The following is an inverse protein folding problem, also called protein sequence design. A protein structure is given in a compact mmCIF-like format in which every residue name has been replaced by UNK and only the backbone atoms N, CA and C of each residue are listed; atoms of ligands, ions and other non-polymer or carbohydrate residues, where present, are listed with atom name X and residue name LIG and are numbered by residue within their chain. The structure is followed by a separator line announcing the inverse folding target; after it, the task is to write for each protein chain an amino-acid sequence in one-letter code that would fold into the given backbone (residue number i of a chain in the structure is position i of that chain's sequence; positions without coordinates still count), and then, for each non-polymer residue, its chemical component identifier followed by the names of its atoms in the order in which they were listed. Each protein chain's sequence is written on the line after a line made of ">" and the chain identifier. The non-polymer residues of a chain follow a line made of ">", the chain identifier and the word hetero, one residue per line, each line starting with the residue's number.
data_IF_179930145334
#
_entry.id   IF_179930145334
#
_cell.length_a   1.000
_cell.length_b   1.000
_cell.length_c   1.000
_cell.angle_alpha   90.00
_cell.angle_beta   90.00
_cell.angle_gamma   90.00
#
_symmetry.space_group_name_H-M   'P 1'
#
loop_
_entity.id
_entity.type
_entity.pdbx_description
1 polymer ?
#
# COMPACT_ATOMS: atom_id res chain seq x y z
N UNK A 1 67.90 8.31 38.38
CA UNK A 1 67.76 7.29 37.49
C UNK A 1 66.55 6.35 38.69
N UNK A 2 65.27 6.25 38.36
CA UNK A 2 64.42 5.56 38.94
C UNK A 2 63.86 5.35 37.94
N UNK A 3 63.36 3.51 37.89
CA UNK A 3 62.52 3.21 37.28
C UNK A 3 62.00 1.55 37.72
N UNK A 4 61.08 1.63 38.17
CA UNK A 4 60.40 0.48 37.61
C UNK A 4 59.21 -0.27 38.19
N UNK A 5 57.91 -0.47 37.47
CA UNK A 5 56.76 -0.99 37.65
C UNK A 5 55.72 -1.01 38.74
N UNK A 6 54.10 0.07 38.34
CA UNK A 6 53.55 0.29 38.65
C UNK A 6 52.41 -1.17 38.16
N UNK A 7 51.91 -1.65 39.32
CA UNK A 7 50.77 -2.89 38.94
C UNK A 7 49.54 -1.85 39.10
N UNK A 8 48.71 -1.93 37.73
CA UNK A 8 47.24 -1.99 37.80
C UNK A 8 46.10 -3.12 37.95
N UNK A 9 45.43 -2.73 39.88
CA UNK A 9 44.45 -3.66 40.23
C UNK A 9 43.40 -3.57 39.59
N UNK A 10 43.08 -3.97 38.79
CA UNK A 10 41.58 -4.23 38.14
C UNK A 10 40.83 -4.23 38.78
N UNK A 11 39.93 -3.47 39.91
CA UNK A 11 38.42 -3.93 40.48
C UNK A 11 37.69 -3.76 39.65
N UNK A 12 36.63 -5.63 39.32
CA UNK A 12 35.54 -5.59 39.02
C UNK A 12 34.62 -5.34 40.56
N UNK A 13 33.99 -4.44 40.65
CA UNK A 13 32.76 -4.30 41.17
C UNK A 13 31.75 -4.67 40.43
N UNK A 14 30.79 -5.86 40.76
CA UNK A 14 29.58 -6.16 40.33
C UNK A 14 28.03 -5.30 41.46
N UNK A 15 27.98 -4.28 40.39
CA UNK A 15 26.50 -3.71 40.86
C UNK A 15 25.75 -4.43 40.09
N UNK A 16 24.46 -5.45 40.60
CA UNK A 16 23.28 -5.20 40.81
C UNK A 16 22.65 -4.75 39.67
N UNK A 17 22.05 -5.37 38.79
CA UNK A 17 21.28 -5.16 37.66
C UNK A 17 19.68 -4.71 38.00
N UNK A 18 19.55 -3.63 38.25
CA UNK A 18 17.76 -3.19 38.56
C UNK A 18 16.88 -4.01 37.53
N UNK A 19 16.07 -5.05 37.92
CA UNK A 19 15.35 -5.73 37.20
C UNK A 19 14.04 -4.62 36.86
N UNK A 20 14.58 -4.00 35.43
CA UNK A 20 13.24 -3.28 34.81
C UNK A 20 12.40 -4.12 33.98
N UNK A 21 11.44 -3.72 34.11
CA UNK A 21 10.55 -4.47 33.45
C UNK A 21 10.89 -5.06 31.68
N UNK A 22 10.50 -6.43 31.95
CA UNK A 22 11.47 -7.00 30.75
C UNK A 22 11.33 -6.33 29.16
N UNK A 23 12.57 -5.84 28.95
CA UNK A 23 12.53 -5.91 27.19
C UNK A 23 11.74 -6.72 26.34
N UNK A 24 11.29 -7.90 26.75
CA UNK A 24 10.87 -8.76 25.89
C UNK A 24 9.25 -8.19 25.54
N UNK A 25 8.33 -7.50 26.53
CA UNK A 25 7.17 -7.20 26.13
C UNK A 25 7.06 -6.13 25.38
N UNK A 26 7.59 -4.61 25.50
CA UNK A 26 7.77 -3.80 24.89
C UNK A 26 8.00 -4.28 23.06
N UNK A 27 8.72 -5.07 23.14
CA UNK A 27 9.37 -5.59 21.86
C UNK A 27 8.22 -6.59 21.15
N UNK A 28 7.39 -7.26 21.72
CA UNK A 28 6.56 -8.05 21.48
C UNK A 28 5.06 -7.12 20.82
N UNK A 29 4.47 -5.95 21.67
CA UNK A 29 3.78 -4.35 21.06
C UNK A 29 4.31 -4.02 20.11
N UNK A 30 6.02 -3.53 19.55
CA UNK A 30 6.03 -2.87 18.77
C UNK A 30 6.43 -4.40 17.49
N UNK A 31 6.65 -5.57 17.64
CA UNK A 31 6.72 -6.41 16.55
C UNK A 31 5.22 -7.07 16.32
N UNK A 32 4.15 -6.82 17.03
CA UNK A 32 2.76 -7.04 16.21
C UNK A 32 1.92 -5.95 15.88
N UNK A 33 2.73 -4.55 15.75
CA UNK A 33 2.20 -3.56 14.89
C UNK A 33 2.77 -3.55 13.85
N UNK A 34 4.20 -4.37 13.88
CA UNK A 34 4.69 -4.63 12.43
C UNK A 34 4.30 -5.75 11.63
N UNK A 35 3.59 -7.04 12.56
CA UNK A 35 3.23 -8.03 11.82
C UNK A 35 2.12 -7.70 10.81
N UNK A 36 2.14 -7.74 9.54
CA UNK A 36 1.66 -6.69 8.43
C UNK A 36 0.02 -7.71 8.30
N UNK A 37 -0.52 -7.04 9.24
CA UNK A 37 -2.19 -7.85 9.23
C UNK A 37 -2.39 -8.56 8.91
N UNK A 38 -3.43 -9.33 7.98
CA UNK A 38 -3.65 -10.70 7.51
C UNK A 38 -2.59 -11.27 6.62
N UNK A 39 -1.66 -11.03 6.20
CA UNK A 39 -0.90 -10.98 5.18
C UNK A 39 -0.14 -12.75 5.32
N UNK A 40 -0.08 -13.54 6.12
CA UNK A 40 0.44 -15.18 6.24
C UNK A 40 -0.50 -15.69 6.54
N UNK A 41 -1.67 -15.90 7.24
CA UNK A 41 -3.04 -16.57 7.70
C UNK A 41 -4.13 -16.59 6.80
N UNK A 42 -4.78 -17.16 7.20
CA UNK A 42 -6.29 -17.06 6.63
C UNK A 42 -6.86 -16.22 6.66
N UNK A 43 -7.60 -15.36 6.11
CA UNK A 43 -8.17 -13.69 6.33
C UNK A 43 -9.95 -14.16 6.75
N UNK A 44 -10.30 -15.05 6.72
CA UNK A 44 -11.58 -15.70 7.04
C UNK A 44 -11.74 -16.75 7.69
N UNK A 45 -11.53 -16.89 9.12
CA UNK A 45 -11.89 -17.87 9.81
C UNK A 45 -13.38 -18.18 10.81
N UNK A 46 -14.47 -18.36 10.05
CA UNK A 46 -15.43 -18.76 10.47
C UNK A 46 -15.97 -19.90 10.87
N UNK A 47 -16.18 -20.52 11.99
CA UNK A 47 -16.27 -21.70 12.88
C UNK A 47 -16.80 -22.87 11.84
N UNK A 48 -16.99 -23.57 11.04
CA UNK A 48 -16.47 -24.66 10.12
C UNK A 48 -16.87 -24.08 8.47
N UNK A 49 -16.84 -23.17 7.90
CA UNK A 49 -16.86 -22.96 6.58
C UNK A 49 -15.59 -21.93 6.17
N UNK A 50 -14.24 -22.30 5.38
CA UNK A 50 -13.47 -21.54 4.57
C UNK A 50 -13.79 -20.43 3.46
N UNK A 51 -13.56 -19.75 3.21
CA UNK A 51 -13.26 -18.94 2.14
C UNK A 51 -11.81 -19.21 1.55
N UNK A 52 -12.71 -19.96 -0.16
CA UNK A 52 -11.00 -20.39 -0.77
C UNK A 52 -10.17 -19.53 -1.28
N UNK A 53 -10.91 -18.38 -1.50
CA UNK A 53 -9.86 -17.09 -1.80
C UNK A 53 -8.83 -16.51 -1.09
N UNK A 54 -9.41 -16.57 0.03
CA UNK A 54 -9.33 -15.28 1.63
C UNK A 54 -8.38 -16.47 2.13
N UNK A 55 -8.73 -17.71 2.58
CA UNK A 55 -8.01 -18.85 3.20
C UNK A 55 -6.67 -19.60 2.60
N UNK A 56 -6.79 -19.35 1.21
CA UNK A 56 -5.99 -20.66 0.69
C UNK A 56 -5.34 -20.03 -0.48
N UNK A 57 -5.83 -19.32 -1.24
CA UNK A 57 -5.31 -18.29 -2.43
C UNK A 57 -4.38 -17.17 -2.13
N UNK A 58 -4.88 -16.18 -1.27
CA UNK A 58 -4.71 -14.91 -0.95
C UNK A 58 -3.37 -14.99 0.05
N UNK A 59 -3.24 -15.73 0.86
CA UNK A 59 -1.80 -16.37 1.75
C UNK A 59 -0.77 -16.34 0.61
N UNK A 60 -0.67 -17.27 -0.20
CA UNK A 60 0.05 -17.70 -1.08
C UNK A 60 0.70 -16.64 -1.66
N UNK A 61 -0.66 -15.75 -2.59
CA UNK A 61 0.37 -13.97 -3.11
C UNK A 61 1.08 -13.46 -2.33
N UNK A 62 0.56 -13.09 -0.72
CA UNK A 62 1.00 -12.82 -0.02
C UNK A 62 2.07 -12.77 0.46
N UNK A 63 2.76 -14.24 0.41
CA UNK A 63 3.91 -14.69 1.23
C UNK A 63 5.00 -15.08 0.11
N UNK A 64 4.36 -15.50 -1.29
CA UNK A 64 4.94 -15.34 -2.44
C UNK A 64 5.49 -14.02 -3.27
N UNK A 65 3.98 -13.27 -3.89
CA UNK A 65 4.25 -12.53 -4.58
C UNK A 65 4.42 -10.90 -4.76
N UNK A 66 3.17 -10.50 -3.33
CA UNK A 66 3.05 -9.40 -2.84
C UNK A 66 4.13 -8.28 -2.86
N UNK A 67 4.99 -8.71 -2.19
CA UNK A 67 6.42 -7.60 -2.02
C UNK A 67 6.87 -6.57 -3.31
N UNK A 68 7.02 -8.12 -4.31
CA UNK A 68 7.30 -7.27 -5.88
C UNK A 68 5.93 -6.95 -6.32
N UNK A 69 4.83 -7.51 -6.46
CA UNK A 69 3.73 -7.03 -6.80
C UNK A 69 2.24 -6.76 -6.27
N UNK A 70 3.13 -5.55 -5.10
CA UNK A 70 2.06 -4.97 -4.47
C UNK A 70 2.91 -3.50 -4.89
N UNK A 71 1.99 -2.42 -4.31
CA UNK A 71 2.30 -0.96 -4.67
C UNK A 71 2.03 -0.28 -6.28
N UNK A 72 1.62 0.98 -6.46
CA UNK A 72 1.45 0.80 -7.44
C UNK A 72 2.84 1.18 -9.03
N UNK A 73 4.10 1.05 -8.15
CA UNK A 73 5.55 0.55 -8.83
C UNK A 73 5.51 -0.84 -9.30
N UNK A 74 4.53 -1.51 -8.52
CA UNK A 74 4.40 -3.37 -9.30
C UNK A 74 4.97 -3.46 -10.61
N UNK A 75 5.47 -4.34 -10.86
CA UNK A 75 6.02 -4.64 -12.31
C UNK A 75 4.29 -4.74 -13.31
N UNK A 76 4.53 -3.59 -14.29
CA UNK A 76 3.76 -3.85 -15.70
C UNK A 76 1.69 -3.56 -14.39
N UNK A 77 2.20 -2.60 -13.40
CA UNK A 77 1.15 -2.46 -12.60
C UNK A 77 0.20 -3.84 -11.77
N UNK A 78 0.81 -5.11 -12.38
CA UNK A 78 -0.03 -6.24 -11.75
C UNK A 78 -0.17 -6.20 -10.03
N UNK A 79 -0.70 -5.72 -9.33
CA UNK A 79 -1.81 -6.11 -8.42
C UNK A 79 -2.24 -7.12 -7.15
N UNK A 80 -1.09 -7.97 -6.76
CA UNK A 80 -1.61 -9.07 -6.17
C UNK A 80 -1.86 -8.95 -4.76
N UNK A 81 -2.26 -7.61 -3.86
CA UNK A 81 -2.40 -7.40 -2.84
C UNK A 81 -3.97 -7.72 -2.70
N UNK A 82 -4.83 -8.05 -3.38
CA UNK A 82 -6.34 -8.17 -3.24
C UNK A 82 -7.06 -8.57 -4.90
N UNK A 83 -8.00 -9.67 -4.44
CA UNK A 83 -8.83 -10.29 -5.64
C UNK A 83 -9.42 -8.77 -6.49
N UNK A 84 -9.39 -7.80 -6.20
CA UNK A 84 -10.06 -6.42 -6.81
C UNK A 84 -8.08 -5.80 -7.51
N UNK A 85 -7.29 -6.54 -7.59
CA UNK A 85 -6.02 -6.03 -7.82
C UNK A 85 -5.74 -7.23 -8.93
N UNK A 86 -6.00 -8.57 -8.82
CA UNK A 86 -5.64 -9.52 -9.75
C UNK A 86 -6.66 -9.48 -10.59
N UNK A 87 -8.22 -9.13 -10.47
CA UNK A 87 -8.92 -8.86 -11.94
C UNK A 87 -8.94 -7.86 -12.41
N UNK A 88 -8.82 -6.43 -11.76
CA UNK A 88 -7.74 -5.44 -12.42
C UNK A 88 -7.17 -5.94 -14.10
N UNK A 89 -6.06 -7.22 -13.50
CA UNK A 89 -4.81 -7.12 -14.26
C UNK A 89 -3.76 -6.47 -14.10
N UNK A 90 -3.22 -6.73 -15.59
CA UNK A 90 -2.41 -5.66 -15.55
C UNK A 90 -1.83 -4.36 -16.75
N UNK A 91 -0.92 -3.86 -16.85
CA UNK A 91 -0.97 -3.06 -17.82
C UNK A 91 0.62 -2.82 -18.39
N UNK A 92 0.20 -3.16 -20.00
CA UNK A 92 1.63 -3.33 -20.48
C UNK A 92 2.73 -2.26 -20.76
N UNK A 93 2.15 -1.00 -19.96
CA UNK A 93 3.08 0.45 -20.27
C UNK A 93 3.99 0.05 -19.53
N UNK A 94 5.41 0.76 -20.10
CA UNK A 94 6.54 0.73 -19.32
C UNK A 94 6.36 1.46 -18.16
N UNK A 95 6.65 1.12 -16.52
CA UNK A 95 6.67 2.26 -15.63
C UNK A 95 7.99 2.57 -15.11
N UNK A 96 8.70 1.81 -15.49
CA UNK A 96 10.24 2.26 -15.42
C UNK A 96 10.70 2.76 -16.71
N UNK A 97 10.64 3.91 -17.02
CA UNK A 97 11.39 4.14 -18.49
C UNK A 97 11.94 5.62 -17.82
N UNK A 98 13.51 5.75 -18.11
CA UNK A 98 13.92 6.43 -17.91
C UNK A 98 14.12 7.90 -18.89
N UNK A 99 13.51 7.53 -20.13
CA UNK A 99 13.12 8.66 -21.40
C UNK A 99 11.93 9.42 -20.67
N UNK A 100 10.93 9.12 -19.84
CA UNK A 100 9.44 9.41 -19.36
C UNK A 100 10.20 11.33 -18.85
N UNK A 101 9.55 12.06 -19.77
CA UNK A 101 9.54 13.63 -19.11
C UNK A 101 8.02 14.01 -18.60
N UNK A 102 6.72 13.02 -18.56
CA UNK A 102 5.70 13.80 -18.16
C UNK A 102 5.19 12.18 -17.28
N UNK A 103 4.43 12.71 -15.98
CA UNK A 103 4.30 11.72 -15.29
C UNK A 103 2.98 10.93 -15.71
N UNK A 104 2.89 9.79 -15.47
CA UNK A 104 1.83 9.06 -15.41
C UNK A 104 0.38 9.28 -15.44
N UNK A 105 -0.67 9.03 -16.08
CA UNK A 105 -1.88 8.92 -15.37
C UNK A 105 -1.67 7.92 -14.12
N UNK A 106 -2.31 8.49 -12.71
CA UNK A 106 -2.31 7.49 -11.65
C UNK A 106 -3.64 6.32 -11.67
N UNK A 107 -3.04 5.32 -12.21
CA UNK A 107 -4.20 3.97 -12.04
C UNK A 107 -4.43 3.45 -10.73
N UNK A 108 -5.73 3.81 -9.88
CA UNK A 108 -5.26 3.47 -8.46
C UNK A 108 -5.25 2.08 -8.10
N UNK A 109 -4.69 1.46 -7.89
CA UNK A 109 -4.54 0.12 -7.20
C UNK A 109 -5.44 -0.28 -7.11
N UNK A 110 -6.06 -0.10 -5.49
CA UNK A 110 -6.77 -1.10 -5.18
C UNK A 110 -8.25 -0.64 -4.80
N UNK A 111 -9.04 0.27 -5.93
CA UNK A 111 -10.01 0.78 -6.12
C UNK A 111 -11.32 -0.43 -7.15
N UNK A 112 -12.33 0.33 -6.63
CA UNK A 112 -13.03 -0.89 -7.50
C UNK A 112 -13.64 -0.22 -8.44
N UNK A 113 -13.43 -0.11 -9.46
CA UNK A 113 -13.98 0.36 -10.99
C UNK A 113 -14.76 -1.41 -11.40
N UNK A 114 -15.62 -0.77 -11.89
CA UNK A 114 -16.00 -1.97 -12.84
C UNK A 114 -14.86 -2.55 -13.68
N UNK A 115 -15.01 -3.61 -14.05
CA UNK A 115 -13.46 -4.39 -15.18
C UNK A 115 -13.63 -3.66 -16.37
N UNK A 116 -14.67 -3.39 -16.99
CA UNK A 116 -14.97 -2.08 -18.26
C UNK A 116 -14.10 -1.30 -18.55
N UNK A 117 -14.27 -0.15 -17.10
CA UNK A 117 -13.57 0.78 -16.72
C UNK A 117 -12.14 0.47 -16.64
N UNK A 118 -11.01 -0.74 -16.10
CA UNK A 118 -9.93 -1.29 -16.30
C UNK A 118 -9.83 -1.76 -18.10
N UNK A 119 -10.55 -1.94 -18.81
CA UNK A 119 -9.97 -2.52 -20.10
C UNK A 119 -10.09 -1.32 -21.18
N UNK A 120 -11.10 0.11 -20.96
CA UNK A 120 -10.43 0.92 -21.34
C UNK A 120 -9.73 2.05 -21.05
N UNK A 121 -8.62 1.48 -20.15
CA UNK A 121 -7.49 1.71 -18.98
C UNK A 121 -6.35 1.61 -19.91
N UNK A 122 -6.67 0.24 -20.63
CA UNK A 122 -5.52 -0.88 -21.39
C UNK A 122 -5.40 -1.82 -20.54
N UNK A 123 -5.66 -1.99 -19.44
CA UNK A 123 -5.44 -3.48 -18.60
C UNK A 123 -5.81 -4.40 -19.11
N UNK A 124 -5.26 -5.41 -18.92
CA UNK A 124 -5.22 -6.76 -19.53
C UNK A 124 -5.50 -7.94 -18.43
N UNK A 125 -6.74 -8.62 -19.16
CA UNK A 125 -6.96 -10.09 -17.69
C UNK A 125 -5.78 -9.99 -17.33
N UNK A 126 -5.47 -10.99 -16.52
CA UNK A 126 -4.28 -12.12 -16.04
C UNK A 126 -5.46 -13.60 -15.85
N UNK A 127 -6.09 -13.13 -15.27
CA UNK A 127 -6.99 -14.36 -14.81
C UNK A 127 -8.30 -14.38 -15.44
N UNK A 128 -8.81 -15.44 -16.05
CA UNK A 128 -10.29 -15.32 -16.66
C UNK A 128 -11.09 -15.20 -15.36
N UNK A 129 -12.61 -14.42 -15.90
CA UNK A 129 -13.05 -14.20 -14.82
C UNK A 129 -14.93 -14.10 -15.30
N UNK A 130 -15.82 -13.79 -14.61
CA UNK A 130 -17.15 -14.32 -14.99
C UNK A 130 -17.81 -12.93 -15.08
N UNK A 131 -17.46 -11.73 -14.98
CA UNK A 131 -17.47 -10.59 -15.45
C UNK A 131 -16.94 -9.75 -17.02
N UNK A 132 -16.17 -10.88 -17.93
CA UNK A 132 -15.70 -10.52 -19.24
C UNK A 132 -16.46 -10.96 -19.83
N UNK A 133 -16.72 -10.32 -21.17
CA UNK A 133 -17.96 -9.85 -22.25
C UNK A 133 -18.06 -11.23 -22.89
N UNK A 134 -17.00 -12.25 -22.63
CA UNK A 134 -16.90 -13.25 -23.90
C UNK A 134 -16.95 -14.64 -22.86
N UNK A 135 -18.49 -14.95 -22.63
CA UNK A 135 -18.50 -16.32 -21.54
C UNK A 135 -17.78 -17.81 -22.01
N UNK A 136 -17.68 -17.86 -23.97
CA UNK A 136 -17.90 -19.10 -24.42
C UNK A 136 -16.23 -19.45 -24.12
N UNK A 137 -15.55 -18.64 -24.11
CA UNK A 137 -13.97 -19.18 -24.19
C UNK A 137 -13.16 -19.10 -22.79
N UNK A 138 -13.99 -19.53 -21.69
CA UNK A 138 -13.73 -19.97 -20.16
C UNK A 138 -12.62 -20.76 -20.28
N UNK A 139 -12.77 -21.99 -20.96
CA UNK A 139 -11.66 -22.93 -21.16
C UNK A 139 -10.71 -22.80 -22.04
N UNK A 140 -10.30 -21.94 -22.64
CA UNK A 140 -9.26 -21.61 -23.35
C UNK A 140 -8.63 -20.53 -22.86
N UNK A 141 -9.10 -19.39 -21.85
CA UNK A 141 -8.92 -18.53 -21.17
C UNK A 141 -7.77 -18.73 -19.72
N UNK A 142 -8.19 -20.03 -19.40
CA UNK A 142 -7.46 -20.91 -18.29
C UNK A 142 -6.49 -21.30 -18.78
N UNK A 143 -6.20 -22.12 -19.58
CA UNK A 143 -5.03 -22.90 -20.56
C UNK A 143 -4.21 -21.49 -21.31
N UNK A 144 -4.23 -20.21 -21.29
CA UNK A 144 -3.96 -19.43 -21.63
C UNK A 144 -3.90 -18.40 -20.55
N UNK A 145 -4.23 -18.61 -19.84
CA UNK A 145 -4.01 -17.29 -18.60
C UNK A 145 -2.75 -17.07 -18.83
N UNK A 146 -2.22 -15.93 -18.89
CA UNK A 146 -1.30 -15.06 -18.64
C UNK A 146 -0.52 -15.57 -17.58
N UNK A 147 -1.61 -15.56 -16.21
CA UNK A 147 -1.22 -15.66 -14.61
C UNK A 147 -0.79 -17.58 -14.65
N UNK A 148 -1.16 -18.27 -15.23
CA UNK A 148 -0.79 -19.44 -14.93
C UNK A 148 0.48 -20.18 -15.83
N UNK A 149 0.64 -19.20 -16.93
CA UNK A 149 2.29 -19.04 -17.48
C UNK A 149 3.23 -18.26 -16.61
N UNK A 150 3.11 -17.82 -15.75
CA UNK A 150 4.03 -17.30 -14.71
C UNK A 150 4.35 -17.73 -13.42
N UNK A 151 2.74 -18.50 -12.89
CA UNK A 151 3.47 -19.34 -11.85
C UNK A 151 4.31 -20.62 -11.98
N UNK A 152 3.82 -21.20 -13.26
CA UNK A 152 4.70 -22.76 -13.84
C UNK A 152 5.69 -22.05 -14.50
N UNK A 153 6.11 -20.84 -15.27
CA UNK A 153 7.43 -20.76 -15.36
C UNK A 153 8.68 -20.12 -14.30
N UNK A 154 7.66 -19.33 -13.07
CA UNK A 154 8.19 -19.12 -11.83
C UNK A 154 8.53 -20.49 -11.19
N UNK A 155 7.73 -21.60 -11.44
CA UNK A 155 8.04 -23.03 -10.32
C UNK A 155 8.88 -23.59 -11.07
N UNK A 156 9.70 -23.63 -12.45
CA UNK A 156 10.49 -24.33 -13.62
C UNK A 156 11.66 -23.52 -12.56
N UNK A 157 11.60 -22.15 -13.21
CA UNK A 157 12.87 -21.57 -13.50
C UNK A 157 13.54 -21.05 -11.76
N UNK A 158 12.46 -20.53 -11.35
CA UNK A 158 13.10 -19.53 -9.80
C UNK A 158 13.39 -20.75 -8.72
N UNK A 159 13.67 -21.67 -8.63
CA UNK A 159 14.06 -22.63 -7.55
C UNK A 159 15.28 -22.29 -6.72
N UNK A 160 15.37 -22.58 -5.63
CA UNK A 160 13.87 -23.38 -4.94
C UNK A 160 13.08 -22.18 -4.36
N UNK A 161 12.00 -22.25 -4.17
CA UNK A 161 11.18 -21.59 -3.62
C UNK A 161 11.54 -20.78 -2.61
N UNK A 162 11.81 -19.27 -2.36
CA UNK A 162 12.73 -19.08 -1.46
C UNK A 162 11.93 -18.08 -0.10
N UNK A 163 11.81 -18.15 0.81
CA UNK A 163 10.84 -17.14 1.50
C UNK A 163 12.23 -16.23 1.49
N UNK A 164 10.87 -15.07 1.20
CA UNK A 164 11.99 -13.44 0.78
C UNK A 164 12.15 -13.20 2.35
N UNK A 165 13.42 -13.51 2.61
CA UNK A 165 13.73 -12.80 3.99
C UNK A 165 15.60 -12.55 3.60
N UNK A 166 16.38 -11.89 4.18
CA UNK A 166 17.83 -11.40 3.95
C UNK A 166 18.16 -11.75 2.72
N UNK A 167 19.66 -12.36 2.65
CA UNK A 167 20.45 -12.20 1.72
C UNK A 167 19.97 -12.82 0.04
N UNK A 168 18.70 -13.66 0.02
CA UNK A 168 18.40 -14.03 -1.24
C UNK A 168 17.53 -12.88 -1.71
N UNK A 169 16.76 -12.14 -1.31
CA UNK A 169 16.18 -10.67 -1.73
C UNK A 169 17.27 -9.58 -2.52
N UNK A 170 18.47 -9.68 -2.22
CA UNK A 170 19.35 -8.71 -2.38
C UNK A 170 20.10 -9.21 -3.75
N UNK A 171 19.92 -10.78 -3.80
CA UNK A 171 20.44 -11.40 -4.97
C UNK A 171 19.16 -11.28 -6.32
N UNK A 172 18.35 -11.24 -5.91
CA UNK A 172 17.09 -10.97 -6.92
C UNK A 172 17.29 -9.79 -7.24
N UNK A 173 17.55 -8.42 -5.86
CA UNK A 173 17.05 -6.99 -7.00
C UNK A 173 18.32 -7.00 -7.67
N UNK A 174 19.70 -7.42 -7.24
CA UNK A 174 20.74 -7.35 -8.46
C UNK A 174 20.58 -7.91 -10.00
N UNK A 175 19.63 -9.10 -9.76
CA UNK A 175 19.63 -9.61 -11.27
C UNK A 175 18.25 -8.87 -12.43
N UNK A 176 17.55 -8.56 -11.47
CA UNK A 176 16.58 -7.64 -11.92
C UNK A 176 17.57 -6.28 -12.21
N UNK A 177 18.25 -5.40 -11.87
CA UNK A 177 19.01 -3.99 -12.28
C UNK A 177 19.78 -4.67 -13.57
N UNK A 178 19.72 -5.91 -13.65
CA UNK A 178 20.90 -5.84 -15.21
C UNK A 178 20.33 -7.13 -16.17
N UNK A 179 18.65 -7.14 -15.71
CA UNK A 179 17.76 -7.48 -16.83
C UNK A 179 16.80 -6.23 -17.34
N UNK A 180 18.03 -5.24 -18.17
CA UNK A 180 17.60 -4.16 -19.38
C UNK A 180 16.26 -4.06 -20.11
N UNK A 181 15.68 -5.21 -19.93
CA UNK A 181 14.64 -5.81 -21.15
C UNK A 181 13.57 -5.62 -20.22
N UNK A 182 13.04 -4.72 -19.33
CA UNK A 182 11.64 -4.62 -18.82
C UNK A 182 10.71 -4.37 -19.64
N UNK A 183 9.69 -5.09 -20.54
CA UNK A 183 8.75 -5.55 -21.57
C UNK A 183 7.56 -6.26 -20.96
N UNK A 184 6.20 -5.52 -20.82
CA UNK A 184 5.08 -6.73 -20.24
C UNK A 184 5.14 -7.36 -21.27
N UNK A 185 4.76 -8.32 -21.60
CA UNK A 185 4.16 -9.10 -22.44
C UNK A 185 2.64 -9.65 -22.58
N UNK A 186 1.69 -10.01 -23.47
CA UNK A 186 1.03 -10.28 -23.96
C UNK A 186 0.79 -11.61 -24.55
N UNK A 187 -0.55 -12.50 -24.38
CA UNK A 187 -0.33 -13.69 -24.77
C UNK A 187 -1.02 -13.17 -26.23
N UNK A 188 -0.57 -13.75 -27.18
CA UNK A 188 -1.06 -13.50 -28.97
C UNK A 188 -2.19 -12.88 -29.31
N UNK A 189 -3.17 -13.50 -28.77
CA UNK A 189 -4.54 -13.16 -28.72
C UNK A 189 -5.59 -11.84 -27.85
N UNK A 190 -4.53 -11.26 -26.98
CA UNK A 190 -4.76 -10.46 -26.27
C UNK A 190 -3.99 -9.22 -27.16
N UNK A 191 -3.30 -9.38 -27.34
CA UNK A 191 -2.24 -8.84 -28.43
C UNK A 191 -2.90 -8.30 -29.71
N UNK A 192 -3.48 -9.27 -30.20
CA UNK A 192 -4.38 -9.11 -31.49
C UNK A 192 -5.95 -8.47 -31.14
N UNK A 193 -6.42 -8.36 -29.75
CA UNK A 193 -7.50 -7.75 -29.41
C UNK A 193 -7.44 -6.35 -29.40
N UNK A 194 -6.33 -6.32 -28.86
CA UNK A 194 -6.59 -4.80 -27.98
C UNK A 194 -5.20 -3.76 -28.56
N UNK A 195 -4.31 -4.63 -29.03
CA UNK A 195 -3.53 -3.87 -29.66
C UNK A 195 -3.25 -3.78 -31.07
N UNK A 196 -4.46 -2.83 -31.89
CA UNK A 196 -3.92 -2.91 -33.66
C UNK A 196 -2.52 -2.17 -33.82
N UNK A 197 -2.66 -2.40 -35.05
CA UNK A 197 -1.16 -2.63 -35.87
C UNK A 197 -0.14 -1.00 -35.56
N UNK A 198 -0.52 -0.35 -34.97
CA UNK A 198 -0.11 1.09 -34.49
C UNK A 198 -0.16 0.83 -32.82
N UNK A 199 1.12 0.20 -32.42
CA UNK A 199 1.24 -0.11 -31.10
C UNK A 199 2.77 1.27 -30.96
N UNK A 200 2.79 1.94 -30.43
CA UNK A 200 4.45 2.89 -30.09
C UNK A 200 5.29 1.80 -29.79
N UNK A 201 4.86 0.99 -28.68
CA UNK A 201 5.97 -0.40 -28.18
C UNK A 201 5.76 -1.15 -28.74
N UNK A 202 7.05 -1.77 -28.36
CA UNK A 202 7.24 -3.58 -29.14
C UNK A 202 7.04 -4.14 -27.58
N UNK A 203 5.52 -5.00 -28.14
CA UNK A 203 5.24 -6.03 -26.77
C UNK A 203 5.42 -7.32 -27.68
N UNK A 204 5.69 -8.24 -26.72
CA UNK A 204 6.79 -9.22 -26.82
C UNK A 204 5.97 -10.64 -26.75
N UNK A 205 5.48 -11.35 -27.17
CA UNK A 205 4.07 -12.43 -26.73
C UNK A 205 5.03 -13.12 -25.35
N UNK A 206 4.26 -14.08 -24.53
CA UNK A 206 5.07 -14.55 -23.18
C UNK A 206 5.93 -15.50 -23.76
N UNK A 207 5.36 -16.46 -24.48
CA UNK A 207 6.19 -17.43 -25.67
C UNK A 207 7.58 -17.15 -25.86
N UNK A 208 7.46 -15.73 -26.36
CA UNK A 208 8.62 -15.34 -27.36
C UNK A 208 9.84 -14.86 -26.28
N UNK A 209 9.05 -14.08 -25.20
CA UNK A 209 9.95 -13.31 -24.00
C UNK A 209 10.64 -14.48 -23.33
N UNK A 210 9.53 -15.78 -23.04
CA UNK A 210 10.57 -16.57 -22.04
C UNK A 210 11.25 -17.22 -23.08
N UNK A 211 11.63 -17.73 -24.44
CA UNK A 211 12.53 -17.79 -25.04
C UNK A 211 13.18 -17.15 -25.83
N UNK A 212 13.31 -15.94 -25.32
CA UNK A 212 14.81 -14.52 -25.67
C UNK A 212 15.61 -14.37 -25.01
N UNK A 213 14.67 -15.01 -23.68
CA UNK A 213 15.72 -13.70 -22.28
C UNK A 213 16.45 -14.72 -21.69
N UNK A 214 18.00 -14.60 -21.56
CA UNK A 214 18.70 -14.68 -21.00
C UNK A 214 19.93 -14.31 -19.35
N UNK A 215 19.89 -15.02 -18.83
CA UNK A 215 21.05 -14.57 -17.79
C UNK A 215 22.10 -15.16 -17.64
N UNK A 216 23.44 -14.41 -17.82
CA UNK A 216 24.64 -15.17 -17.80
C UNK A 216 25.04 -15.90 -19.42
N UNK A 217 24.14 -16.06 -20.83
CA UNK A 217 24.50 -17.35 -21.64
C UNK A 217 23.39 -18.37 -20.92
N UNK A 218 22.69 -18.44 -19.91
CA UNK A 218 21.33 -19.47 -19.35
C UNK A 218 20.44 -19.34 -19.69
N UNK A 219 19.29 -19.79 -20.64
CA UNK A 219 17.91 -19.84 -20.49
C UNK A 219 17.30 -19.41 -19.62
N UNK A 220 16.97 -18.57 -18.87
CA UNK A 220 16.91 -17.93 -17.41
C UNK A 220 15.29 -17.80 -17.46
N UNK A 221 14.86 -17.92 -18.49
CA UNK A 221 13.14 -17.89 -18.20
C UNK A 221 13.10 -16.39 -17.30
N UNK A 222 14.05 -15.57 -17.32
CA UNK A 222 13.53 -14.27 -15.80
C UNK A 222 12.73 -13.70 -16.39
N UNK A 223 11.73 -14.15 -15.97
CA UNK A 223 9.99 -13.32 -15.95
C UNK A 223 10.22 -12.16 -14.76
N UNK A 224 10.97 -11.56 -15.38
CA UNK A 224 10.59 -9.90 -14.66
C UNK A 224 10.07 -8.83 -15.90
N UNK A 225 9.02 -8.67 -15.76
CA UNK A 225 8.62 -8.48 -14.99
C UNK A 225 7.22 -9.39 -14.09
N UNK A 226 7.05 -10.37 -14.55
CA UNK A 226 5.61 -11.38 -14.15
C UNK A 226 6.41 -12.69 -13.86
N UNK A 227 7.30 -13.24 -14.04
CA UNK A 227 7.62 -14.89 -12.74
C UNK A 227 7.64 -14.45 -11.74
N UNK A 228 6.59 -15.51 -10.75
CA UNK A 228 6.57 -15.62 -9.78
C UNK A 228 7.55 -16.28 -9.39
N UNK A 229 8.11 -16.03 -7.18
CA UNK A 229 9.32 -17.26 -7.15
C UNK A 229 8.44 -18.52 -7.16
N UNK A 230 9.08 -19.47 -7.06
CA UNK A 230 8.88 -20.60 -7.19
C UNK A 230 7.60 -20.97 -5.95
N UNK A 231 6.56 -22.16 -6.02
CA UNK A 231 5.55 -22.00 -5.42
C UNK A 231 6.09 -23.59 -4.94
N UNK A 232 5.14 -24.22 -4.08
CA UNK A 232 5.38 -25.74 -3.18
C UNK A 232 4.28 -26.36 -4.55
N UNK A 233 4.78 -28.11 -4.22
CA UNK A 233 3.45 -28.61 -5.13
C UNK A 233 2.39 -28.65 -4.68
N UNK A 234 2.04 -28.41 -3.34
CA UNK A 234 0.65 -28.17 -2.92
C UNK A 234 -0.06 -26.69 -3.08
N UNK A 235 0.92 -25.51 -3.11
CA UNK A 235 0.56 -24.16 -3.64
C UNK A 235 0.13 -24.51 -4.56
N UNK A 236 0.63 -25.07 -5.64
CA UNK A 236 0.31 -25.20 -7.23
C UNK A 236 -0.90 -25.59 -7.18
N UNK A 237 -1.08 -26.92 -6.33
CA UNK A 237 -2.24 -27.72 -6.92
C UNK A 237 -3.51 -26.39 -6.03
N UNK A 238 -3.49 -25.77 -4.99
CA UNK A 238 -4.37 -24.85 -4.64
C UNK A 238 -4.64 -23.45 -5.74
N UNK A 239 -3.58 -23.21 -6.80
CA UNK A 239 -3.96 -22.46 -7.82
C UNK A 239 -4.39 -23.14 -8.77
N UNK A 240 -4.33 -24.14 -9.17
CA UNK A 240 -4.51 -24.71 -9.99
C UNK A 240 -6.11 -24.79 -10.06
N UNK A 241 -6.44 -25.36 -8.37
CA UNK A 241 -7.65 -25.57 -8.43
C UNK A 241 -9.06 -24.57 -8.40
N UNK A 242 -8.38 -23.43 -7.75
CA UNK A 242 -8.73 -21.76 -7.81
C UNK A 242 -8.94 -21.11 -9.28
N UNK A 243 -8.05 -21.23 -10.17
CA UNK A 243 -8.18 -21.29 -11.77
C UNK A 243 -9.00 -22.30 -12.32
N UNK A 244 -9.29 -23.66 -12.11
CA UNK A 244 -10.29 -24.07 -13.07
C UNK A 244 -11.41 -23.80 -12.30
N UNK A 245 -11.90 -23.55 -11.14
CA UNK A 245 -12.78 -23.00 -10.72
C UNK A 245 -13.11 -21.49 -10.78
N UNK A 246 -12.69 -21.25 -11.90
CA UNK A 246 -13.15 -19.98 -12.88
C UNK A 246 -12.38 -18.31 -12.17
N UNK A 247 -11.65 -18.85 -11.24
CA UNK A 247 -10.52 -18.12 -10.35
C UNK A 247 -11.44 -16.84 -9.42
N UNK A 248 -12.63 -17.65 -8.99
CA UNK A 248 -13.45 -16.68 -8.01
C UNK A 248 -12.54 -16.44 -6.84
N UNK A 249 -13.33 -15.00 -6.99
CA UNK A 249 -13.04 -14.17 -5.65
C UNK A 249 -13.24 -14.24 -4.19
N UNK A 250 -13.44 -13.85 -2.85
CA UNK A 250 -14.03 -13.64 -2.05
C UNK A 250 -15.35 -13.77 -2.01
N UNK A 251 -15.97 -14.51 -1.19
CA UNK A 251 -18.03 -14.75 -1.08
C UNK A 251 -17.73 -13.12 -0.61
N UNK A 252 -19.42 -12.73 -0.57
CA UNK A 252 -20.22 -11.51 -0.72
C UNK A 252 -20.24 -11.06 1.37
N UNK A 253 -20.41 -12.37 1.59
CA UNK A 253 -20.47 -13.01 3.11
C UNK A 253 -19.00 -12.60 3.87
N UNK A 254 -17.71 -12.91 3.44
CA UNK A 254 -16.69 -13.23 3.80
C UNK A 254 -15.96 -11.62 3.45
N UNK A 255 -16.14 -11.07 2.41
CA UNK A 255 -15.90 -9.77 1.90
C UNK A 255 -16.77 -8.48 3.27
N UNK A 256 -17.67 -8.76 3.55
CA UNK A 256 -18.36 -8.29 4.46
C UNK A 256 -17.76 -8.36 5.85
N UNK A 257 -17.74 -9.77 6.09
CA UNK A 257 -16.96 -9.97 7.84
C UNK A 257 -15.72 -8.98 7.55
N UNK A 258 -14.46 -9.13 6.55
CA UNK A 258 -13.31 -8.81 6.51
C UNK A 258 -13.64 -7.06 6.44
N UNK A 259 -14.50 -6.37 5.99
CA UNK A 259 -14.90 -5.29 5.80
C UNK A 259 -15.26 -4.80 7.29
N UNK A 260 -16.37 -5.55 8.06
CA UNK A 260 -16.69 -4.87 9.55
C UNK A 260 -15.24 -4.51 10.44
N UNK A 261 -15.34 -3.23 10.90
CA UNK A 261 -14.42 -3.07 12.19
C UNK A 261 -14.56 -4.08 13.39
N UNK A 262 -13.57 -4.48 14.22
CA UNK A 262 -13.44 -5.51 15.56
C UNK A 262 -14.72 -4.20 16.26
N UNK A 263 -14.63 -3.42 16.62
CA UNK A 263 -15.24 -1.91 17.50
C UNK A 263 -15.46 -0.84 16.91
N UNK A 264 -16.65 -0.88 15.59
CA UNK A 264 -17.32 0.01 14.83
C UNK A 264 -17.49 1.53 15.70
N UNK A 265 -17.91 1.38 16.67
CA UNK A 265 -18.04 2.54 17.82
C UNK A 265 -17.01 3.58 18.20
N UNK A 266 -15.55 3.05 17.92
CA UNK A 266 -14.37 3.72 17.80
C UNK A 266 -14.29 4.56 16.57
N UNK A 267 -14.38 3.77 15.45
CA UNK A 267 -14.68 3.98 13.98
C UNK A 267 -15.52 5.55 13.76
N UNK A 268 -16.80 5.09 14.49
CA UNK A 268 -17.70 5.93 14.23
C UNK A 268 -17.39 7.69 14.66
N UNK A 269 -16.35 7.04 16.32
CA UNK A 269 -16.16 8.72 17.15
C UNK A 269 -15.46 9.39 16.52
N UNK A 270 -14.35 8.93 15.70
CA UNK A 270 -13.27 9.85 15.14
C UNK A 270 -13.76 10.03 13.44
N UNK A 271 -14.67 9.43 12.73
CA UNK A 271 -15.56 10.04 11.77
C UNK A 271 -15.82 10.96 12.05
N UNK A 272 -16.98 11.36 13.21
CA UNK A 272 -17.58 12.11 13.86
C UNK A 272 -16.58 13.07 13.99
N UNK A 273 -15.39 12.97 14.53
CA UNK A 273 -14.64 13.90 14.68
C UNK A 273 -13.94 14.71 13.27
N UNK A 274 -13.55 13.68 12.05
CA UNK A 274 -13.02 14.34 10.98
C UNK A 274 -13.73 15.49 10.78
N UNK A 275 -15.35 15.05 10.48
CA UNK A 275 -16.86 15.32 9.96
C UNK A 275 -17.40 16.50 10.80
N UNK A 276 -16.66 17.17 11.97
CA UNK A 276 -16.94 18.35 13.02
C UNK A 276 -17.23 19.46 11.94
N UNK A 277 -18.49 19.87 12.29
CA UNK A 277 -18.70 21.46 11.55
C UNK A 277 -19.21 20.98 10.38
N UNK A 278 -19.73 20.46 9.83
CA UNK A 278 -20.29 20.07 8.17
C UNK A 278 -21.17 21.68 7.87
N UNK A 279 -21.90 21.80 8.88
CA UNK A 279 -23.02 22.60 8.95
C UNK A 279 -23.26 24.14 9.62
N UNK A 280 -22.03 24.23 10.69
CA UNK A 280 -21.91 25.66 11.13
C UNK A 280 -21.02 26.82 11.22
N UNK A 281 -21.28 27.81 10.41
CA UNK A 281 -20.48 29.50 9.93
C UNK A 281 -19.15 28.97 10.13
N UNK A 282 -18.85 30.17 11.08
CA UNK A 282 -17.01 30.12 11.41
C UNK A 282 -16.26 28.89 11.95
N UNK A 283 -17.16 28.10 13.04
CA UNK A 283 -16.62 27.09 13.97
C UNK A 283 -16.87 25.60 13.23
N UNK A 284 -17.59 25.77 12.08
CA UNK A 284 -17.42 24.89 11.31
C UNK A 284 -16.62 24.66 10.25
N UNK A 285 -16.36 25.55 9.95
CA UNK A 285 -15.02 26.01 9.21
C UNK A 285 -13.61 25.47 9.88
N UNK A 286 -13.50 25.42 11.07
CA UNK A 286 -12.27 25.29 11.73
C UNK A 286 -12.14 23.90 11.98
N UNK A 287 -13.36 23.22 12.06
CA UNK A 287 -13.51 21.68 11.88
C UNK A 287 -13.08 21.27 10.03
N UNK A 288 -13.44 21.81 9.60
CA UNK A 288 -13.18 21.50 7.97
C UNK A 288 -11.57 21.31 8.00
N UNK A 289 -11.26 22.90 8.39
CA UNK A 289 -9.68 23.05 8.17
C UNK A 289 -8.81 21.78 9.31
N UNK A 290 -8.91 21.68 9.99
CA UNK A 290 -8.58 21.02 10.94
C UNK A 290 -8.28 18.91 10.15
N UNK A 291 -9.29 18.69 9.93
CA UNK A 291 -9.87 17.71 9.04
C UNK A 291 -8.84 17.42 7.74
N UNK A 292 -9.19 18.63 7.11
CA UNK A 292 -8.64 19.03 6.02
C UNK A 292 -6.97 18.75 6.15
N UNK A 293 -6.43 19.16 7.33
CA UNK A 293 -4.56 19.74 7.72
C UNK A 293 -4.55 17.78 8.13
N UNK A 294 -5.21 17.05 8.84
CA UNK A 294 -5.24 15.85 9.55
C UNK A 294 -4.79 14.73 8.15
N UNK A 295 -5.77 14.92 7.51
CA UNK A 295 -6.20 14.39 6.11
C UNK A 295 -4.85 14.27 5.12
N UNK A 296 -4.24 15.74 4.91
CA UNK A 296 -3.20 15.76 3.96
C UNK A 296 -2.08 15.22 4.55
N UNK A 297 -1.62 15.36 5.81
CA UNK A 297 -0.79 15.13 6.41
C UNK A 297 -0.42 13.62 6.39
N UNK A 298 -1.40 12.69 6.59
CA UNK A 298 -1.31 11.11 7.14
C UNK A 298 -1.92 10.18 6.07
N UNK A 299 -2.20 10.87 4.97
CA UNK A 299 -2.91 10.13 4.01
C UNK A 299 -2.06 9.15 3.59
N UNK A 300 -0.95 9.06 3.70
CA UNK A 300 0.03 7.63 3.49
C UNK A 300 -0.20 6.50 4.26
N UNK A 301 -0.37 7.33 6.00
CA UNK A 301 -0.84 6.24 6.94
C UNK A 301 -1.69 5.60 6.51
N UNK A 302 -1.48 4.25 7.49
CA UNK A 302 -2.54 3.48 8.23
C UNK A 302 -2.46 3.45 9.32
N UNK A 303 -4.31 3.98 10.03
CA UNK A 303 -4.26 3.90 11.26
C UNK A 303 -4.66 2.78 11.81
N UNK A 304 -4.17 2.45 12.95
CA UNK A 304 -3.69 1.65 13.96
C UNK A 304 -4.10 1.92 15.01
N UNK A 305 -5.45 1.60 15.61
CA UNK A 305 -6.22 1.53 16.73
C UNK A 305 -6.09 1.01 17.93
N UNK A 306 -5.45 1.28 18.91
CA UNK A 306 -5.29 0.39 20.09
C UNK A 306 -6.39 -0.77 20.43
N UNK A 307 -7.82 0.02 20.37
CA UNK A 307 -9.15 -0.62 20.67
C UNK A 307 -9.40 -1.78 19.38
N UNK A 308 -8.91 -2.04 18.23
CA UNK A 308 -8.81 -2.64 16.95
C UNK A 308 -7.65 -3.30 16.66
N UNK A 309 -7.36 -3.91 17.83
CA UNK A 309 -5.89 -5.01 17.18
C UNK A 309 -6.26 -5.64 16.12
N UNK A 310 -5.07 -5.75 15.28
CA UNK A 310 -4.52 -6.96 13.96
C UNK A 310 -5.53 -5.99 12.81
N UNK A 311 -6.40 -4.59 13.40
CA UNK A 311 -7.22 -4.22 11.89
C UNK A 311 -6.23 -2.01 11.48
N UNK A 312 -6.22 -2.21 10.09
CA UNK A 312 -5.98 -1.12 10.14
C UNK A 312 -6.81 -0.35 9.17
N UNK A 313 -6.37 1.23 8.78
CA UNK A 313 -7.69 2.28 8.04
C UNK A 313 -6.66 3.01 7.44
N UNK A 314 -7.56 3.62 6.54
CA UNK A 314 -7.11 4.94 6.15
C UNK A 314 -8.71 5.68 5.70
N UNK A 315 -8.03 7.49 5.98
CA UNK A 315 -8.88 8.10 5.92
C UNK A 315 -9.34 8.21 4.35
N UNK A 316 -10.22 8.26 4.17
CA UNK A 316 -10.69 8.35 2.61
C UNK A 316 -11.87 9.69 2.63
N UNK A 317 -11.84 9.91 1.47
CA UNK A 317 -12.90 11.03 1.23
C UNK A 317 -14.30 10.48 0.75
N UNK A 318 -15.73 10.76 0.50
CA UNK A 318 -16.62 10.13 -0.09
C UNK A 318 -17.72 10.86 -0.26
N UNK A 319 -18.32 10.63 -1.26
CA UNK A 319 -19.77 11.69 -1.73
C UNK A 319 -20.56 11.49 -1.08
N UNK A 320 -20.76 9.79 -0.67
CA UNK A 320 -22.10 9.90 -0.01
C UNK A 320 -21.39 8.71 1.39
N UNK A 321 -21.78 8.79 2.50
CA UNK A 321 -21.55 7.93 3.60
C UNK A 321 -21.91 6.46 3.72
N UNK A 322 -23.58 6.65 3.07
CA UNK A 322 -23.98 5.45 3.36
C UNK A 322 -23.84 4.16 2.27
N UNK A 323 -22.63 4.52 1.38
CA UNK A 323 -22.23 3.29 0.54
C UNK A 323 -20.85 3.11 0.83
N UNK A 324 -20.81 1.43 0.92
CA UNK A 324 -19.26 1.12 1.40
C UNK A 324 -18.48 0.79 0.55
N UNK A 325 -18.96 1.16 -0.60
CA UNK A 325 -17.97 0.17 -2.15
C UNK A 325 -17.85 1.26 -3.02
N UNK A 326 -19.11 2.18 -3.03
CA UNK A 326 -19.00 3.38 -4.26
C UNK A 326 -19.10 4.84 -3.80
N UNK A 327 -17.72 5.89 -4.38
CA UNK A 327 -18.07 7.22 -3.84
C UNK A 327 -16.82 7.39 -3.58
N UNK A 328 -15.39 6.95 -2.58
CA UNK A 328 -14.62 7.34 -2.69
C UNK A 328 -13.76 8.00 -3.68
N UNK A 329 -13.66 9.33 -2.94
CA UNK A 329 -12.94 10.57 -3.95
C UNK A 329 -11.92 10.16 -3.97
N UNK A 330 -11.77 10.03 -5.47
CA UNK A 330 -9.71 10.15 -5.56
C UNK A 330 -9.22 10.90 -6.56
N UNK A 331 -8.33 11.48 -6.21
CA UNK A 331 -7.45 12.56 -7.13
C UNK A 331 -6.13 12.35 -6.62
N UNK A 332 -5.38 12.67 -7.58
CA UNK A 332 -3.93 13.27 -8.23
C UNK A 332 -3.09 13.24 -7.17
N UNK A 333 -3.38 14.46 -6.65
CA UNK A 333 -2.92 14.97 -5.01
C UNK A 333 -4.39 15.00 -4.15
N UNK A 334 -3.24 14.51 -2.62
CA UNK A 334 -4.46 14.77 -1.77
C UNK A 334 -5.09 16.32 -1.68
N UNK A 335 -4.93 17.42 -1.49
CA UNK A 335 -5.03 18.63 -1.73
C UNK A 335 -5.98 18.93 -2.99
N UNK A 336 -6.40 18.04 -3.93
CA UNK A 336 -7.41 18.53 -5.20
C UNK A 336 -8.45 17.89 -4.48
N UNK A 337 -9.71 18.27 -5.57
CA UNK A 337 -11.09 17.79 -5.47
C UNK A 337 -11.52 17.55 -6.71
N UNK A 338 -11.97 16.66 -7.37
CA UNK A 338 -12.63 16.58 -8.97
C UNK A 338 -13.78 17.66 -9.00
N UNK A 339 -13.56 18.29 -10.30
CA UNK A 339 -14.70 19.17 -10.73
C UNK A 339 -16.43 18.63 -10.62
N UNK A 340 -17.29 19.49 -10.03
CA UNK A 340 -18.29 19.73 -9.80
C UNK A 340 -18.70 18.85 -8.33
N UNK A 341 -17.52 18.60 -7.54
CA UNK A 341 -17.29 17.68 -5.88
C UNK A 341 -17.42 19.46 -4.70
N UNK A 342 -19.00 19.57 -4.31
CA UNK A 342 -19.06 20.81 -3.59
C UNK A 342 -18.85 20.41 -1.85
N UNK A 343 -19.47 19.38 -1.48
CA UNK A 343 -19.09 18.48 -0.67
C UNK A 343 -18.73 17.23 -0.72
N UNK A 344 -18.21 16.66 0.80
CA UNK A 344 -18.02 15.36 0.42
C UNK A 344 -18.32 15.39 2.49
N UNK A 345 -17.52 13.76 2.76
CA UNK A 345 -17.74 13.42 4.17
C UNK A 345 -15.65 12.71 4.00
N UNK A 346 -15.27 12.79 5.37
CA UNK A 346 -14.04 12.01 5.66
C UNK A 346 -14.35 10.49 6.45
N UNK A 347 -14.09 9.59 5.69
CA UNK A 347 -14.18 8.06 6.48
C UNK A 347 -12.99 6.89 6.97
N UNK A 348 -13.26 6.55 7.98
CA UNK A 348 -11.90 5.38 8.13
C UNK A 348 -12.83 4.25 7.43
N UNK A 349 -12.19 3.76 5.94
CA UNK A 349 -11.82 2.41 5.09
C UNK A 349 -10.95 1.77 6.30
N UNK A 350 -11.33 0.44 6.42
CA UNK A 350 -10.64 -0.69 6.81
C UNK A 350 -9.75 -1.19 5.54
N UNK A 351 -8.76 -1.26 5.95
CA UNK A 351 -7.61 -2.00 4.56
C UNK A 351 -8.40 -3.54 4.68
N UNK A 352 -8.51 -3.79 3.80
CA UNK A 352 -8.53 -5.55 3.36
C UNK A 352 -7.85 -5.82 2.45
N UNK A 353 -6.79 -5.26 1.91
CA UNK A 353 -5.65 -5.82 1.13
C UNK A 353 -4.49 -6.25 1.68
N UNK A 354 -3.60 -7.14 1.32
CA UNK A 354 -1.86 -7.46 1.80
C UNK A 354 -0.99 -6.26 2.02
N UNK A 355 -0.90 -5.61 2.98
CA UNK A 355 -0.21 -4.74 3.49
C UNK A 355 1.59 -5.30 3.12
N UNK A 356 2.08 -4.13 2.36
CA UNK A 356 3.75 -4.18 2.21
C UNK A 356 4.09 -3.17 2.93
N UNK A 357 5.58 -3.76 3.35
CA UNK A 357 6.01 -3.18 4.12
C UNK A 357 6.83 -1.77 3.56
N UNK A 358 7.27 -1.87 2.16
CA UNK A 358 6.81 -0.56 1.95
C UNK A 358 6.26 0.63 1.32
N UNK A 359 4.82 -0.05 2.25
CA UNK A 359 3.76 1.18 2.12
C UNK A 359 3.95 1.29 3.62
N UNK A 360 4.25 0.74 4.74
CA UNK A 360 3.15 0.46 5.79
C UNK A 360 4.26 1.56 6.70
N UNK A 361 3.58 2.97 6.63
CA UNK A 361 3.84 3.99 7.26
C UNK A 361 2.28 3.41 8.61
N UNK A 362 2.96 3.25 9.60
CA UNK A 362 1.62 3.59 11.01
C UNK A 362 1.57 4.47 11.66
N UNK A 363 0.23 5.34 11.75
CA UNK A 363 -0.22 6.30 12.59
C UNK A 363 -0.85 5.72 13.45
N UNK A 364 -0.29 5.38 14.98
CA UNK A 364 -0.91 4.47 15.76
C UNK A 364 -2.18 5.88 16.65
N UNK A 365 -3.63 5.21 17.00
CA UNK A 365 -4.33 6.49 17.35
C UNK A 365 -5.18 5.60 18.29
N UNK A 366 -5.31 5.96 19.42
CA UNK A 366 -6.75 5.88 20.74
C UNK A 366 -7.85 6.96 20.80
N UNK A 367 -8.39 6.74 21.83
CA UNK A 367 -9.12 7.65 22.40
C UNK A 367 -8.35 8.79 22.99
N UNK A 368 -7.12 8.59 23.75
CA UNK A 368 -6.60 9.70 23.82
C UNK A 368 -6.09 10.49 23.11
N UNK A 369 -5.34 9.80 21.99
CA UNK A 369 -5.07 10.54 20.97
C UNK A 369 -6.13 11.68 19.94
N UNK A 370 -7.32 11.18 19.95
CA UNK A 370 -8.50 11.84 19.48
C UNK A 370 -8.59 12.88 20.58
N UNK A 371 -8.49 12.70 21.93
CA UNK A 371 -9.40 14.02 22.76
C UNK A 371 -7.93 14.69 22.72
N UNK A 372 -6.89 14.77 22.42
CA UNK A 372 -5.57 15.35 22.13
C UNK A 372 -5.77 16.60 20.83
N UNK A 373 -6.15 15.38 19.81
CA UNK A 373 -6.62 16.47 18.59
C UNK A 373 -7.43 17.53 18.21
N UNK A 374 -8.62 16.75 19.55
CA UNK A 374 -9.61 18.18 19.51
C UNK A 374 -9.38 19.06 20.68
N UNK A 375 -8.70 18.74 21.25
CA UNK A 375 -7.75 19.54 22.17
C UNK A 375 -6.90 20.54 21.50
N UNK A 376 -6.31 20.27 20.53
CA UNK A 376 -5.55 21.09 20.33
C UNK A 376 -6.02 22.07 18.80
N UNK A 377 -7.04 21.39 17.88
CA UNK A 377 -7.71 22.13 17.24
C UNK A 377 -8.75 22.69 16.68
N UNK A 378 -9.47 22.08 17.96
CA UNK A 378 -10.81 23.05 18.52
C UNK A 378 -10.65 23.79 19.80
N UNK A 379 -9.83 23.10 20.96
CA UNK A 379 -9.69 24.12 21.91
C UNK A 379 -9.29 25.03 22.43
N UNK A 380 -8.25 25.48 21.34
CA UNK A 380 -7.76 26.85 21.09
C UNK A 380 -8.23 27.89 20.04
N UNK A 381 -7.45 29.17 20.84
CA UNK A 381 -7.86 29.85 20.31
C UNK A 381 -7.54 30.45 18.11
N UNK A 382 -8.56 30.82 17.51
CA UNK A 382 -8.29 30.85 15.84
C UNK A 382 -8.63 32.56 15.59
N UNK A 383 -8.03 32.74 14.28
CA UNK A 383 -8.72 34.35 14.11
C UNK A 383 -10.01 33.80 13.87
N UNK A 384 -10.48 35.22 14.22
CA UNK A 384 -12.45 35.54 14.39
C UNK A 384 -13.07 35.10 13.34
N UNK A 385 -12.30 34.98 11.62
CA UNK A 385 -13.39 34.65 10.33
C UNK A 385 -12.49 33.37 10.18
N UNK A 386 -12.47 32.42 10.39
CA UNK A 386 -12.02 31.23 9.56
C UNK A 386 -12.64 30.73 8.26
N UNK A 387 -11.77 30.75 7.19
CA UNK A 387 -12.41 30.91 5.52
C UNK A 387 -12.78 29.16 5.19
N UNK A 388 -13.39 28.90 4.44
CA UNK A 388 -13.88 27.50 4.03
C UNK A 388 -12.48 26.76 3.32
N UNK A 389 -12.36 25.71 3.72
CA UNK A 389 -11.07 25.12 2.44
C UNK A 389 -11.26 25.08 1.19
N UNK A 390 -10.09 25.60 0.87
CA UNK A 390 -9.86 25.88 -0.36
C UNK A 390 -9.53 24.62 -1.13
N UNK A 391 -9.77 24.55 -2.34
CA UNK A 391 -9.04 23.53 -3.33
C UNK A 391 -8.71 23.59 -4.38
N UNK A 392 -9.12 24.73 -4.83
CA UNK A 392 -8.88 25.53 -5.96
C UNK A 392 -6.86 25.84 -6.21
N UNK A 393 -6.34 25.26 -5.25
CA UNK A 393 -4.45 25.83 -5.20
C UNK A 393 -3.56 24.95 -4.47
N UNK A 394 -2.92 24.89 -5.29
CA UNK A 394 -1.51 23.98 -4.49
C UNK A 394 -0.63 24.28 -3.13
N UNK A 395 -0.77 25.76 -2.90
CA UNK A 395 -0.04 25.87 -2.02
C UNK A 395 -0.70 26.35 -0.68
N UNK A 396 0.07 25.31 0.01
CA UNK A 396 -0.40 24.75 1.67
C UNK A 396 -0.29 26.55 2.50
N UNK A 397 0.78 27.13 2.28
CA UNK A 397 0.84 28.29 3.15
C UNK A 397 -0.31 29.20 3.02
N UNK A 398 -1.37 29.08 2.09
CA UNK A 398 -2.19 29.89 1.67
C UNK A 398 -3.47 29.38 2.02
N UNK A 399 -3.90 27.99 2.13
CA UNK A 399 -5.36 27.29 2.06
C UNK A 399 -4.79 26.93 3.74
N UNK A 400 -3.70 26.97 4.39
CA UNK A 400 -3.91 26.19 6.14
C UNK A 400 -3.71 27.65 6.65
N UNK A 401 -3.31 29.04 6.17
CA UNK A 401 -3.08 30.16 7.26
C UNK A 401 -4.40 30.61 7.96
N UNK A 402 -5.10 30.36 8.16
CA UNK A 402 -6.22 30.46 9.17
C UNK A 402 -5.88 29.56 10.75
N UNK A 403 -5.06 27.98 10.13
CA UNK A 403 -4.52 27.48 11.36
C UNK A 403 -3.79 27.50 11.77
N UNK A 404 -3.33 28.09 13.28
CA UNK A 404 -2.62 28.83 13.91
C UNK A 404 -0.93 28.08 13.78
N UNK A 405 0.01 28.96 13.64
CA UNK A 405 1.51 28.64 13.57
C UNK A 405 1.44 27.11 14.63
N UNK A 406 1.62 27.59 15.93
CA UNK A 406 1.79 26.79 16.96
C UNK A 406 1.22 25.39 17.23
N UNK A 407 -0.47 24.89 16.66
CA UNK A 407 -0.64 24.45 16.41
C UNK A 407 -0.40 23.65 15.01
N UNK A 408 -0.28 24.03 13.93
CA UNK A 408 0.09 23.38 12.72
C UNK A 408 1.89 22.40 13.62
N UNK A 409 2.29 23.28 14.30
CA UNK A 409 3.84 22.67 14.74
C UNK A 409 3.50 21.62 15.31
N UNK A 410 3.02 21.83 16.23
CA UNK A 410 2.11 20.59 17.69
C UNK A 410 1.95 19.45 17.01
N UNK A 411 1.37 19.58 15.98
CA UNK A 411 0.76 18.69 15.47
C UNK A 411 1.57 17.51 14.45
N UNK A 412 2.48 18.43 13.48
CA UNK A 412 3.37 17.35 13.25
C UNK A 412 4.64 17.11 13.99
N UNK A 413 4.95 17.89 14.86
CA UNK A 413 5.98 17.39 15.83
C UNK A 413 5.44 15.78 16.72
N UNK A 414 4.51 15.82 16.80
CA UNK A 414 3.50 14.63 18.09
C UNK A 414 3.29 13.49 16.88
N UNK A 415 3.03 13.53 15.75
CA UNK A 415 2.92 12.94 14.95
C UNK A 415 4.24 12.27 13.83
N UNK A 416 5.52 13.03 14.04
CA UNK A 416 6.85 13.44 13.65
C UNK A 416 7.21 11.65 12.88
N UNK A 417 6.82 10.65 13.66
CA UNK A 417 6.97 9.08 12.97
C UNK A 417 6.28 8.78 11.56
N UNK A 418 4.67 9.38 11.76
CA UNK A 418 4.01 8.88 10.55
C UNK A 418 4.28 9.77 9.25
N UNK A 419 4.79 11.25 9.64
CA UNK A 419 5.01 12.34 8.93
C UNK A 419 6.53 12.19 7.95
N UNK A 420 7.39 11.55 8.91
CA UNK A 420 8.94 11.69 8.54
C UNK A 420 8.84 10.10 7.76
N UNK A 421 8.24 9.56 8.21
CA UNK A 421 7.55 8.17 7.52
C UNK A 421 6.72 7.94 6.00
N UNK A 422 6.11 9.11 5.88
CA UNK A 422 5.48 9.50 4.73
C UNK A 422 6.49 10.07 3.59
N UNK A 423 7.37 10.64 4.43
CA UNK A 423 9.28 11.18 3.22
C UNK A 423 9.85 10.40 2.76
N UNK A 424 10.07 9.70 3.89
CA UNK A 424 11.32 8.31 3.57
C UNK A 424 10.81 7.28 2.98
N UNK A 425 9.51 6.64 3.39
CA UNK A 425 8.78 5.72 2.40
C UNK A 425 7.79 5.94 1.24
N UNK A 426 7.16 7.11 1.53
CA UNK A 426 5.96 7.53 0.71
C UNK A 426 6.56 7.94 -0.49
N UNK A 427 7.46 8.09 -1.12
CA UNK A 427 7.76 8.11 -2.48
C UNK A 427 8.54 7.01 -3.41
N UNK A 428 9.24 5.94 -2.95
CA UNK A 428 9.55 4.66 -3.35
C UNK A 428 8.69 3.82 -4.12
N UNK A 429 7.18 4.50 -4.70
CA UNK A 429 6.15 3.94 -5.35
C UNK A 429 5.76 4.92 -6.77
N UNK A 430 6.70 6.15 -7.05
CA UNK A 430 6.56 6.86 -7.47
C UNK A 430 7.91 7.44 -8.27
N UNK A 431 8.26 6.80 -9.02
CA UNK A 431 9.81 6.80 -9.50
C UNK A 431 10.35 6.18 -10.45
N UNK A 432 11.21 7.26 -11.93
CA UNK A 432 11.47 6.69 -13.15
C UNK A 432 12.27 6.21 -13.49
N UNK A 433 13.15 5.49 -11.83
CA UNK A 433 14.12 4.74 -11.50
C UNK A 433 14.21 4.00 -9.99
N UNK A 434 13.95 3.15 -10.01
CA UNK A 434 13.87 2.54 -8.47
C UNK A 434 15.33 3.04 -7.02
N UNK A 435 15.22 4.21 -7.18
CA UNK A 435 15.93 4.61 -5.61
C UNK A 435 15.41 3.64 -4.88
N UNK A 436 16.52 2.60 -4.68
CA UNK A 436 16.43 1.89 -3.32
C UNK A 436 16.44 3.54 -2.45
N UNK A 437 15.15 3.39 -1.54
CA UNK A 437 15.34 4.50 -0.45
C UNK A 437 16.57 4.34 0.33
N UNK A 438 16.92 5.98 0.18
CA UNK A 438 17.57 6.48 1.05
C UNK A 438 18.69 5.78 2.07
N UNK A 439 19.35 5.43 1.92
CA UNK A 439 20.76 4.68 2.61
C UNK A 439 21.59 5.87 3.52
N UNK A 440 20.99 7.67 2.84
CA UNK A 440 21.21 8.64 3.96
C UNK A 440 21.02 8.87 5.19
N UNK A 441 22.05 9.27 6.05
CA UNK A 441 21.67 9.14 7.39
C UNK A 441 21.12 10.50 7.55
N UNK A 442 20.39 10.63 7.66
CA UNK A 442 19.73 12.25 7.56
C UNK A 442 19.32 13.05 9.49
N UNK A 443 19.47 13.79 9.64
CA UNK A 443 18.90 14.37 10.83
C UNK A 443 18.06 15.41 10.94
N UNK A 444 16.80 14.71 11.96
CA UNK A 444 15.58 15.70 12.01
C UNK A 444 15.96 16.65 13.08
N UNK A 445 16.02 17.69 13.18
CA UNK A 445 15.66 18.48 13.63
C UNK A 445 14.56 19.79 14.06
N UNK A 446 14.57 19.68 15.14
CA UNK A 446 12.69 20.10 15.58
C UNK A 446 12.87 21.52 16.18
N UNK A 447 12.87 22.95 15.85
CA UNK A 447 12.95 23.96 16.51
C UNK A 447 11.37 23.80 17.72
N UNK A 448 12.08 24.42 18.68
CA UNK A 448 10.70 24.80 19.50
C UNK A 448 9.62 25.55 19.07
N UNK A 449 8.48 25.14 19.16
CA UNK A 449 7.19 26.20 18.97
C UNK A 449 7.34 27.23 19.58
N UNK A 450 8.08 27.30 20.48
CA UNK A 450 7.84 29.27 21.27
C UNK A 450 9.09 29.66 20.78
N UNK A 451 9.82 29.51 20.23
CA UNK A 451 11.24 29.66 19.63
C UNK A 451 11.24 30.18 18.69
N UNK A 452 10.33 30.48 17.67
CA UNK A 452 9.41 31.13 16.51
C UNK A 452 10.28 32.83 15.66
N UNK A 453 11.59 32.78 15.43
CA UNK A 453 12.56 33.85 14.92
C UNK A 453 11.81 34.36 13.96
N UNK A 454 10.38 34.18 13.36
CA UNK A 454 9.61 34.53 12.39
C UNK A 454 8.61 36.19 12.51
#
# INVERSE_FOLDING_TARGET
>A
MQSRLFWVILLFLFSSGCHGPTTVEKNNEAQTVFQVGNRLQGWYHETDQDDHYLDKVQPIFSKRCVTCHGCYEAPCQLNLQSYQGVRRGYDATPIYSMTRFESMPITQMNDVYPLSKWRELAFLPVVANDEEPNRADHAKHWDSSLFKTFIEKGSQYNQPGFPLMGKKLVKLQKDFKDSNNSQCTATSEQFEAHFQAKNPWNVVTAEKYFQETSVNGKPSGAGMPFALPAVTPEEMAILNTWMQNGAQGPSEKAMKHLQTPHNPEVIKKWEQFLNTGSNQGNQGNKGKQAARYIYEHTYTAYLHFDENKGEYFRIVRVTKMADNSEGEIITKFPYQLPEGVTQFSYRLKKVTEAIVQKKMIVWRVNDKRLARLQELFLGQPWPKQVPKPRYDSSNPFAYFAAIPAKIRARFLIENADAIIGAIVQGAVCIGSGATYGIRDHFWVWFLDPDSDIS
#
